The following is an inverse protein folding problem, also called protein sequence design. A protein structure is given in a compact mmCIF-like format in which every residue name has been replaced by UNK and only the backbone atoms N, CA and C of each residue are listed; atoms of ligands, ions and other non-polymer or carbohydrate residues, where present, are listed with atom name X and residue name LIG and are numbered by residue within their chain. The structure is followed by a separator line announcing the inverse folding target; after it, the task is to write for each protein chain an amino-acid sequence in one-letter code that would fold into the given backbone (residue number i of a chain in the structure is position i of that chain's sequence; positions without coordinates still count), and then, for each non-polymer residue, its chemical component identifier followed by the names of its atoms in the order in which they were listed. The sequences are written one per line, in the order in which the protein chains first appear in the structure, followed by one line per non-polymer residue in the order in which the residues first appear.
data_IF_964251270014
#
_entry.id   IF_964251270014
#
_cell.length_a   1.000
_cell.length_b   1.000
_cell.length_c   1.000
_cell.angle_alpha   90.00
_cell.angle_beta   90.00
_cell.angle_gamma   90.00
#
_symmetry.space_group_name_H-M   'P 1'
#
loop_
_entity.id
_entity.type
_entity.pdbx_description
1 polymer ?
#
# COMPACT_ATOMS: atom_id res chain seq x y z
N UNK A 1 -17.12 -54.88 12.52
CA UNK A 1 -15.63 -53.96 12.51
C UNK A 1 -14.25 -53.81 12.16
N UNK A 2 -14.07 -54.68 10.97
CA UNK A 2 -13.06 -55.25 10.06
C UNK A 2 -13.41 -53.99 8.99
N UNK A 3 -14.79 -53.26 8.02
CA UNK A 3 -14.84 -52.28 6.76
C UNK A 3 -14.07 -51.57 7.80
N UNK A 4 -14.43 -50.96 8.64
CA UNK A 4 -14.50 -49.41 8.73
C UNK A 4 -12.63 -49.05 9.56
N UNK A 5 -11.93 -50.13 9.75
CA UNK A 5 -10.73 -49.92 10.07
C UNK A 5 -9.95 -49.79 8.35
N UNK A 6 -10.46 -50.70 7.46
CA UNK A 6 -9.65 -51.07 6.79
C UNK A 6 -9.92 -49.13 5.32
N UNK A 7 -11.46 -48.99 5.84
CA UNK A 7 -11.37 -47.33 5.00
C UNK A 7 -10.73 -46.14 5.67
N UNK A 8 -10.59 -46.18 6.95
CA UNK A 8 -9.61 -45.34 7.54
C UNK A 8 -8.39 -45.55 7.07
N UNK A 9 -7.33 -46.36 7.49
CA UNK A 9 -6.54 -47.29 6.71
C UNK A 9 -6.35 -46.62 5.29
N UNK A 10 -7.01 -46.66 4.46
CA UNK A 10 -7.10 -46.22 3.01
C UNK A 10 -6.84 -45.00 2.99
N UNK A 11 -7.66 -44.21 3.81
CA UNK A 11 -8.24 -42.54 3.47
C UNK A 11 -6.50 -42.05 4.13
N UNK A 12 -5.77 -43.05 5.29
CA UNK A 12 -4.63 -42.32 5.57
C UNK A 12 -3.52 -42.62 4.90
N UNK A 13 -3.78 -43.71 4.35
CA UNK A 13 -2.96 -44.17 3.50
C UNK A 13 -2.71 -42.62 1.95
N UNK A 14 -3.52 -42.81 1.84
CA UNK A 14 -3.70 -41.42 0.16
C UNK A 14 -3.20 -39.96 0.83
N UNK A 15 -3.82 -39.68 1.83
CA UNK A 15 -2.95 -38.82 2.51
C UNK A 15 -1.28 -38.85 2.98
N UNK A 16 -1.25 -39.98 2.87
CA UNK A 16 0.86 -40.11 3.23
C UNK A 16 1.41 -40.00 1.67
N UNK A 17 0.45 -40.71 0.75
CA UNK A 17 1.15 -40.38 -0.55
C UNK A 17 0.67 -38.73 -1.31
N UNK A 18 -0.06 -38.04 -1.04
CA UNK A 18 -0.36 -37.04 -1.15
C UNK A 18 0.66 -35.75 -0.58
N UNK A 19 0.87 -36.45 0.43
CA UNK A 19 2.27 -35.58 1.71
C UNK A 19 3.51 -35.72 0.91
N UNK A 20 3.72 -36.85 0.30
CA UNK A 20 5.19 -37.54 -0.07
C UNK A 20 5.15 -36.98 -1.28
N UNK A 21 4.04 -36.85 -2.32
CA UNK A 21 4.05 -36.28 -4.00
C UNK A 21 4.43 -34.58 -3.44
N UNK A 22 3.80 -34.04 -2.46
CA UNK A 22 3.99 -32.63 -2.79
C UNK A 22 5.50 -32.33 -1.22
N UNK A 23 6.15 -33.53 -0.83
CA UNK A 23 7.45 -33.59 -0.09
C UNK A 23 8.27 -33.49 -1.27
N UNK A 24 8.60 -33.07 -1.82
CA UNK A 24 9.10 -32.49 -3.47
C UNK A 24 9.63 -31.25 -3.46
N UNK A 25 8.19 -30.58 -2.88
CA UNK A 25 8.10 -29.38 -2.99
C UNK A 25 8.41 -28.81 -1.96
N UNK A 26 8.21 -29.13 -0.78
CA UNK A 26 8.88 -28.41 0.89
C UNK A 26 10.50 -28.38 0.30
N UNK A 27 11.15 -27.19 -1.11
CA UNK A 27 12.02 -26.41 -0.68
C UNK A 27 11.78 -25.39 0.48
N UNK A 28 13.25 -24.90 0.99
CA UNK A 28 13.49 -23.68 2.18
C UNK A 28 12.67 -22.48 1.92
N UNK A 29 11.72 -22.57 1.14
CA UNK A 29 11.07 -21.17 0.65
C UNK A 29 9.44 -21.41 0.68
N UNK A 30 8.60 -22.16 1.07
CA UNK A 30 7.39 -21.79 1.15
C UNK A 30 7.02 -20.87 2.11
N UNK A 31 6.76 -19.24 1.63
CA UNK A 31 6.43 -18.06 1.95
C UNK A 31 4.84 -18.63 2.96
N UNK A 32 5.14 -18.44 4.20
CA UNK A 32 3.88 -18.56 5.08
C UNK A 32 2.26 -17.84 4.59
N UNK A 33 1.38 -18.44 4.38
CA UNK A 33 -0.01 -17.87 3.91
C UNK A 33 0.00 -16.62 4.42
N UNK A 34 -0.51 -15.63 4.02
CA UNK A 34 -1.01 -14.41 3.98
C UNK A 34 -1.81 -14.26 5.42
N UNK A 35 -1.78 -13.38 6.64
CA UNK A 35 -2.78 -13.54 7.70
C UNK A 35 -3.50 -12.51 7.42
N UNK A 36 -4.71 -12.88 7.05
CA UNK A 36 -6.01 -11.65 7.23
C UNK A 36 -5.51 -10.65 8.67
N UNK A 37 -5.10 -11.14 9.74
CA UNK A 37 -5.48 -10.12 11.02
C UNK A 37 -3.65 -9.46 10.31
N UNK A 38 -3.03 -9.87 9.79
CA UNK A 38 -1.76 -8.66 9.54
C UNK A 38 -2.19 -7.74 8.69
N UNK A 39 -3.20 -8.01 7.60
CA UNK A 39 -3.81 -7.16 6.79
C UNK A 39 -4.89 -5.85 7.05
N UNK A 40 -5.62 -6.66 8.58
CA UNK A 40 -6.53 -6.09 9.36
C UNK A 40 -5.78 -4.79 9.80
N UNK A 41 -4.35 -4.82 10.78
CA UNK A 41 -3.67 -4.62 11.34
C UNK A 41 -3.15 -3.49 10.87
N UNK A 42 -2.56 -3.69 9.36
CA UNK A 42 -1.97 -2.89 8.69
C UNK A 42 -2.85 -1.55 8.03
N UNK A 43 -4.07 -2.11 7.26
CA UNK A 43 -4.60 -1.21 6.31
C UNK A 43 -6.10 -0.36 7.24
N UNK A 44 -6.38 -1.15 8.51
CA UNK A 44 -7.17 -0.75 9.25
C UNK A 44 -8.84 -1.20 8.62
N UNK A 45 -9.50 -2.38 8.97
CA UNK A 45 -10.53 -2.21 9.11
C UNK A 45 -11.93 -1.27 9.26
N UNK A 46 -12.53 -0.72 7.96
CA UNK A 46 -13.30 0.56 7.76
C UNK A 46 -14.66 -0.05 8.26
N UNK A 47 -15.05 -1.14 7.47
CA UNK A 47 -16.40 -1.59 7.14
C UNK A 47 -16.12 -2.93 7.00
N UNK A 48 -17.35 -4.27 6.99
CA UNK A 48 -17.57 -5.26 6.15
C UNK A 48 -19.23 -5.42 5.97
N UNK A 49 -19.40 -6.07 4.44
CA UNK A 49 -20.55 -6.06 4.19
C UNK A 49 -20.94 -7.51 3.75
N UNK A 50 -22.20 -8.49 3.72
CA UNK A 50 -22.12 -9.03 3.18
C UNK A 50 -22.79 -8.99 1.64
N UNK A 51 -21.42 -9.70 0.69
CA UNK A 51 -21.29 -9.93 -0.87
C UNK A 51 -22.13 -11.39 -1.21
N UNK A 52 -22.45 -11.72 -0.24
CA UNK A 52 -23.74 -12.82 -1.02
C UNK A 52 -22.84 -14.43 -1.53
N UNK A 53 -23.84 -15.15 -2.03
CA UNK A 53 -23.33 -16.64 -1.88
C UNK A 53 -22.84 -16.31 -3.79
N UNK A 54 -21.65 -17.18 -3.96
CA UNK A 54 -20.83 -16.68 -5.35
C UNK A 54 -20.08 -18.01 -5.31
N UNK A 55 -20.04 -17.89 -6.77
CA UNK A 55 -18.82 -19.03 -6.96
C UNK A 55 -17.54 -18.37 -7.30
N UNK A 56 -16.04 -18.56 -6.59
CA UNK A 56 -14.73 -17.81 -6.36
C UNK A 56 -14.33 -18.72 -7.29
N UNK A 57 -12.99 -17.98 -7.83
CA UNK A 57 -11.44 -18.62 -8.26
C UNK A 57 -11.02 -19.21 -6.86
N UNK A 58 -10.50 -20.33 -7.03
CA UNK A 58 -9.55 -21.09 -6.08
C UNK A 58 -8.34 -20.61 -5.89
N UNK A 59 -7.85 -20.00 -7.11
CA UNK A 59 -6.27 -19.13 -7.15
C UNK A 59 -6.34 -17.70 -6.20
N UNK A 60 -7.67 -17.22 -6.08
CA UNK A 60 -7.69 -16.06 -5.89
C UNK A 60 -7.75 -15.88 -4.49
N UNK A 61 -7.30 -17.53 -4.13
CA UNK A 61 -7.99 -17.33 -2.13
C UNK A 61 -6.45 -17.63 -2.13
N UNK A 62 -5.98 -16.48 -1.21
CA UNK A 62 -4.02 -16.13 -0.89
C UNK A 62 -4.38 -16.14 0.62
N UNK A 63 -5.18 -16.34 1.79
CA UNK A 63 -4.76 -16.02 2.87
C UNK A 63 -5.84 -16.52 3.71
N UNK A 64 -5.53 -16.57 5.23
CA UNK A 64 -6.45 -17.35 6.13
C UNK A 64 -6.74 -16.36 7.36
N UNK A 65 -7.91 -16.64 7.92
CA UNK A 65 -8.29 -15.80 9.22
C UNK A 65 -8.10 -16.92 10.31
N UNK A 66 -7.14 -16.41 11.27
CA UNK A 66 -7.26 -17.00 12.18
C UNK A 66 -6.43 -17.74 12.29
N UNK A 67 -5.93 -18.94 11.23
CA UNK A 67 -4.92 -19.86 11.35
C UNK A 67 -4.02 -19.87 10.62
N UNK A 68 -3.50 -19.00 10.37
CA UNK A 68 -1.89 -19.44 9.21
C UNK A 68 -1.01 -20.52 9.63
N UNK A 69 -0.72 -20.72 10.58
CA UNK A 69 -0.13 -21.78 10.98
C UNK A 69 -0.52 -23.16 11.05
N UNK A 70 -1.80 -23.46 10.81
CA UNK A 70 -2.42 -24.48 11.06
C UNK A 70 -2.18 -25.12 9.34
N UNK A 71 -2.16 -24.41 8.58
CA UNK A 71 -2.06 -25.27 6.70
C UNK A 71 -0.88 -24.12 6.28
N UNK A 72 -0.05 -24.83 5.20
CA UNK A 72 0.92 -24.28 4.42
C UNK A 72 0.07 -23.43 3.39
N UNK A 73 0.96 -22.97 2.57
CA UNK A 73 0.67 -22.08 1.69
C UNK A 73 -0.04 -22.82 0.20
N UNK A 74 0.09 -24.62 0.22
CA UNK A 74 -0.79 -25.32 -0.43
C UNK A 74 -2.64 -25.10 0.45
N UNK A 75 -2.67 -24.56 1.79
CA UNK A 75 -3.68 -25.00 2.49
C UNK A 75 -3.69 -26.78 2.85
N UNK A 76 -2.54 -27.12 2.92
CA UNK A 76 -2.42 -28.58 3.62
C UNK A 76 -2.31 -28.56 4.64
N UNK A 77 -2.93 -29.50 5.79
CA UNK A 77 -3.09 -29.42 7.19
C UNK A 77 -1.66 -29.68 7.72
N UNK A 78 -1.25 -28.93 8.40
CA UNK A 78 0.49 -29.10 9.21
C UNK A 78 0.33 -30.57 10.08
N UNK A 79 -0.69 -30.31 10.63
CA UNK A 79 -0.95 -31.06 11.91
C UNK A 79 -2.08 -32.70 11.54
N UNK A 80 -1.15 -33.74 12.58
CA UNK A 80 -1.87 -34.79 12.21
C UNK A 80 -3.53 -35.27 12.53
N UNK A 81 -3.98 -34.47 13.77
CA UNK A 81 -5.27 -34.39 13.92
C UNK A 81 -6.39 -34.07 12.83
N UNK A 82 -6.01 -33.22 11.85
CA UNK A 82 -6.53 -32.54 10.85
C UNK A 82 -6.45 -33.17 9.61
N UNK A 83 -5.76 -34.32 9.53
CA UNK A 83 -6.02 -35.52 8.31
C UNK A 83 -6.99 -36.56 8.37
N UNK A 84 -7.67 -36.66 9.17
CA UNK A 84 -8.48 -37.54 9.70
C UNK A 84 -9.89 -37.00 8.62
N UNK A 85 -10.30 -35.44 9.15
CA UNK A 85 -11.26 -34.84 8.81
C UNK A 85 -11.05 -34.32 6.99
N UNK A 86 -10.01 -34.07 7.02
CA UNK A 86 -9.17 -33.80 5.51
C UNK A 86 -9.72 -35.16 4.28
N UNK A 87 -9.43 -36.03 5.23
CA UNK A 87 -9.62 -37.45 4.07
C UNK A 87 -11.40 -37.64 4.51
N UNK A 88 -12.01 -37.59 5.28
CA UNK A 88 -13.22 -37.76 5.25
C UNK A 88 -13.96 -36.97 3.81
N UNK A 89 -13.68 -35.67 4.06
CA UNK A 89 -14.00 -34.57 3.15
C UNK A 89 -13.68 -34.74 1.70
N UNK A 90 -12.52 -35.30 1.64
CA UNK A 90 -11.80 -35.82 0.00
C UNK A 90 -13.30 -36.63 -0.54
N UNK A 91 -13.22 -37.85 0.31
CA UNK A 91 -14.02 -39.19 -0.28
C UNK A 91 -15.34 -38.36 -0.20
N UNK A 92 -16.02 -37.47 0.45
CA UNK A 92 -17.40 -37.58 0.34
C UNK A 92 -17.61 -35.96 -0.95
N UNK A 93 -16.38 -35.42 -1.03
CA UNK A 93 -16.07 -34.49 -2.07
C UNK A 93 -16.22 -35.30 -3.75
N UNK A 94 -15.39 -36.51 -3.81
CA UNK A 94 -15.33 -37.44 -4.93
C UNK A 94 -16.71 -37.22 -4.87
N UNK A 95 -17.73 -38.59 -4.07
CA UNK A 95 -18.71 -39.06 -4.20
C UNK A 95 -19.71 -38.43 -4.46
N UNK A 96 -19.47 -36.33 -4.92
CA UNK A 96 -20.53 -35.39 -5.43
C UNK A 96 -21.57 -35.54 -4.59
N UNK A 97 -21.00 -35.35 -3.20
CA UNK A 97 -21.51 -35.24 -1.58
C UNK A 97 -21.56 -33.72 -2.05
N UNK A 98 -22.75 -32.82 -1.74
CA UNK A 98 -23.21 -31.48 -1.49
C UNK A 98 -22.37 -31.33 -0.25
N UNK A 99 -21.31 -29.85 -0.43
CA UNK A 99 -20.70 -29.72 1.07
C UNK A 99 -21.41 -28.38 0.73
N UNK A 100 -21.18 -27.70 2.23
CA UNK A 100 -21.83 -26.52 2.54
C UNK A 100 -20.87 -25.28 1.84
N UNK A 101 -21.12 -24.31 1.65
CA UNK A 101 -20.23 -23.35 1.07
C UNK A 101 -18.99 -22.87 1.91
N UNK A 102 -18.35 -22.20 1.38
CA UNK A 102 -17.06 -22.13 2.55
C UNK A 102 -17.30 -20.28 2.90
N UNK A 103 -16.81 -19.85 4.01
CA UNK A 103 -17.11 -18.41 4.41
C UNK A 103 -15.39 -17.54 3.94
N UNK A 104 -15.84 -16.63 3.14
CA UNK A 104 -14.23 -15.72 2.94
C UNK A 104 -14.26 -14.36 3.11
N UNK A 105 -13.68 -13.85 3.34
CA UNK A 105 -13.28 -12.26 3.33
C UNK A 105 -12.90 -12.20 1.95
N UNK A 106 -13.59 -10.96 1.04
CA UNK A 106 -12.97 -10.26 0.11
C UNK A 106 -12.01 -8.86 -0.01
N UNK A 107 -11.24 -8.73 -0.21
CA UNK A 107 -10.04 -7.54 -0.10
C UNK A 107 -9.44 -7.87 -1.45
N UNK A 108 -9.90 -6.28 -2.03
CA UNK A 108 -8.11 -5.92 -3.26
C UNK A 108 -8.62 -6.83 -4.45
N UNK A 109 -9.20 -7.96 -4.79
CA UNK A 109 -9.15 -8.80 -5.18
C UNK A 109 -9.12 -10.19 -5.10
N UNK A 110 -8.87 -10.34 -3.32
CA UNK A 110 -8.17 -11.76 -3.26
C UNK A 110 -8.93 -12.31 -2.14
N UNK A 111 -8.99 -13.47 -2.03
CA UNK A 111 -9.93 -14.15 -0.98
C UNK A 111 -8.90 -14.48 0.19
N UNK A 112 -9.42 -14.23 1.67
CA UNK A 112 -9.27 -14.83 2.71
C UNK A 112 -10.19 -15.83 3.47
N UNK A 113 -9.49 -17.12 3.59
CA UNK A 113 -10.77 -18.19 3.99
C UNK A 113 -10.82 -17.43 5.60
N UNK A 114 -11.87 -17.90 6.17
CA UNK A 114 -12.57 -17.52 7.24
C UNK A 114 -12.89 -18.44 7.77
N UNK A 115 -13.77 -19.95 7.06
CA UNK A 115 -14.27 -20.65 7.07
C UNK A 115 -14.00 -21.77 6.07
N UNK A 116 -13.90 -23.07 6.14
CA UNK A 116 -13.86 -23.69 4.98
C UNK A 116 -12.22 -24.52 4.60
N UNK A 117 -11.37 -24.52 5.19
CA UNK A 117 -10.09 -24.29 5.01
C UNK A 117 -9.96 -25.48 4.55
N UNK A 118 -10.05 -26.99 4.93
CA UNK A 118 -9.91 -28.32 4.30
C UNK A 118 -10.92 -28.41 2.99
N UNK A 119 -12.08 -27.51 2.98
CA UNK A 119 -12.85 -27.99 1.88
C UNK A 119 -11.60 -27.00 0.66
N UNK A 120 -11.48 -25.77 0.77
CA UNK A 120 -10.13 -25.54 -0.23
C UNK A 120 -9.16 -26.23 -0.42
N UNK A 121 -8.32 -26.38 0.57
CA UNK A 121 -7.32 -27.72 0.18
C UNK A 121 -7.75 -28.74 -0.63
N UNK A 122 -9.04 -29.55 -0.24
CA UNK A 122 -9.33 -30.45 -1.05
C UNK A 122 -9.79 -30.48 -2.64
N UNK A 123 -9.85 -29.18 -2.50
CA UNK A 123 -10.84 -28.84 -4.16
C UNK A 123 -9.71 -28.58 -4.92
N UNK A 124 -8.71 -28.02 -4.24
CA UNK A 124 -7.28 -27.51 -4.85
C UNK A 124 -6.39 -28.89 -5.30
N UNK A 125 -6.81 -30.01 -4.49
CA UNK A 125 -5.86 -31.42 -4.67
C UNK A 125 -7.10 -32.17 -5.92
N UNK A 126 -8.40 -31.63 -5.93
CA UNK A 126 -9.32 -32.41 -6.83
C UNK A 126 -8.82 -31.29 -8.39
N UNK A 127 -7.97 -30.40 -8.27
CA UNK A 127 -7.71 -29.55 -9.57
C UNK A 127 -9.38 -28.79 -10.23
N UNK A 128 -10.27 -28.46 -9.25
CA UNK A 128 -11.08 -27.44 -9.23
C UNK A 128 -10.88 -26.32 -9.24
N UNK A 129 -11.85 -25.47 -10.35
CA UNK A 129 -11.36 -24.26 -10.80
C UNK A 129 -12.22 -23.63 -9.46
N UNK A 130 -13.49 -23.82 -9.28
CA UNK A 130 -14.30 -22.82 -8.42
C UNK A 130 -14.70 -23.29 -7.09
N UNK A 131 -14.76 -22.68 -6.38
CA UNK A 131 -15.59 -23.17 -5.19
C UNK A 131 -16.61 -22.22 -4.35
N UNK A 132 -18.18 -22.45 -3.76
CA UNK A 132 -19.03 -21.97 -3.57
C UNK A 132 -18.32 -21.30 -2.72
N UNK A 133 -18.98 -20.12 -2.03
CA UNK A 133 -18.32 -19.43 -0.89
C UNK A 133 -19.52 -18.45 -0.73
N UNK A 134 -19.83 -18.03 0.39
CA UNK A 134 -20.39 -16.93 0.96
C UNK A 134 -19.17 -15.55 1.49
N UNK A 135 -19.52 -15.03 0.28
CA UNK A 135 -18.46 -13.80 0.38
C UNK A 135 -18.87 -12.58 1.51
N UNK A 136 -17.77 -12.12 2.32
CA UNK A 136 -18.11 -11.03 2.71
C UNK A 136 -17.12 -9.91 2.66
N UNK A 137 -17.70 -8.71 1.98
CA UNK A 137 -16.70 -7.74 1.10
C UNK A 137 -16.45 -6.88 2.54
N UNK A 138 -14.64 -6.85 2.45
CA UNK A 138 -13.71 -5.91 3.64
C UNK A 138 -13.79 -4.68 2.84
N UNK A 139 -14.05 -3.63 3.69
CA UNK A 139 -13.29 -2.13 3.20
C UNK A 139 -12.19 -1.57 3.87
N UNK A 140 -11.26 -1.10 3.78
CA UNK A 140 -10.05 -0.72 4.59
C UNK A 140 -9.99 0.75 4.65
N UNK A 141 -9.41 1.29 4.49
CA UNK A 141 -8.87 2.94 5.39
C UNK A 141 -7.74 2.93 3.89
N UNK A 142 -6.81 1.97 4.69
CA UNK A 142 -5.36 2.05 3.19
C UNK A 142 -6.10 1.45 1.34
N UNK A 143 -5.84 2.07 0.91
CA UNK A 143 -6.12 1.09 -0.54
C UNK A 143 -5.23 -0.03 -0.67
N UNK A 144 -5.67 -1.39 -0.93
CA UNK A 144 -4.89 -2.63 -0.49
C UNK A 144 -5.34 -3.34 -2.18
N UNK A 145 -4.86 -2.93 -3.45
CA UNK A 145 -5.51 -3.51 -4.86
C UNK A 145 -4.07 -4.50 -5.55
N UNK A 146 -4.42 -5.32 -5.58
CA UNK A 146 -3.55 -6.65 -6.23
C UNK A 146 -3.03 -7.65 -5.47
N UNK A 147 -1.49 -7.56 -5.75
CA UNK A 147 -0.76 -9.08 -4.77
C UNK A 147 -0.71 -8.13 -3.11
N UNK A 148 -1.08 -8.77 -2.43
CA UNK A 148 -1.26 -8.16 -0.94
C UNK A 148 0.25 -8.82 -0.89
N UNK A 149 1.66 -8.36 -0.02
CA UNK A 149 2.57 -8.82 0.65
C UNK A 149 3.11 -8.39 1.14
N UNK A 150 4.38 -8.26 2.13
CA UNK A 150 4.41 -7.71 3.17
C UNK A 150 4.94 -6.55 3.16
N UNK A 151 5.65 -5.78 2.32
CA UNK A 151 5.95 -4.91 1.81
C UNK A 151 4.97 -3.74 1.09
N UNK A 152 3.16 -4.18 0.51
CA UNK A 152 2.37 -3.41 0.25
C UNK A 152 1.44 -3.38 1.97
N UNK A 153 1.74 -4.08 2.52
CA UNK A 153 1.59 -4.27 4.12
C UNK A 153 1.73 -3.31 4.94
N UNK A 154 3.14 -2.67 4.76
CA UNK A 154 3.92 -1.70 5.29
C UNK A 154 3.59 -0.33 4.58
N UNK A 155 3.75 -0.41 3.26
CA UNK A 155 3.22 1.11 2.55
C UNK A 155 1.43 0.71 3.36
N UNK A 156 0.37 0.30 3.56
CA UNK A 156 -0.57 0.59 3.93
C UNK A 156 -0.87 0.79 5.07
N UNK A 157 0.56 0.19 6.36
CA UNK A 157 0.73 0.81 7.58
C UNK A 157 0.41 2.73 7.91
N UNK A 158 1.76 2.56 7.22
CA UNK A 158 2.41 4.02 6.96
C UNK A 158 1.34 5.11 6.49
N UNK A 159 0.70 4.78 5.37
CA UNK A 159 -0.55 5.44 4.84
C UNK A 159 -1.90 5.58 6.07
N UNK A 160 -2.19 4.83 6.93
CA UNK A 160 -3.20 4.88 7.85
C UNK A 160 -2.20 5.82 8.85
N UNK A 161 -1.43 5.06 9.59
CA UNK A 161 -0.60 6.11 9.84
C UNK A 161 -0.73 7.92 9.99
N UNK A 162 -0.19 8.01 8.83
CA UNK A 162 -0.91 9.60 8.08
C UNK A 162 -1.96 9.87 8.44
N UNK A 163 -3.15 9.21 8.08
CA UNK A 163 -4.30 9.62 7.90
C UNK A 163 -4.89 9.57 9.54
N UNK A 164 -4.72 8.65 10.03
CA UNK A 164 -5.19 8.62 11.89
C UNK A 164 -4.64 10.09 12.21
N UNK A 165 -3.18 10.69 11.84
CA UNK A 165 -2.85 11.75 12.68
C UNK A 165 -3.12 13.00 11.95
N UNK A 166 -3.44 13.19 10.11
CA UNK A 166 -3.59 14.52 9.64
C UNK A 166 -5.30 14.35 9.48
N UNK A 167 -5.83 13.41 9.57
CA UNK A 167 -7.72 13.04 9.56
C UNK A 167 -8.04 13.63 7.74
N UNK A 168 -6.83 13.47 6.61
CA UNK A 168 -7.31 14.12 5.40
C UNK A 168 -8.10 13.40 5.03
N UNK A 169 -8.11 12.29 5.13
CA UNK A 169 -9.64 11.61 4.34
C UNK A 169 -10.64 11.86 5.05
N UNK A 170 -11.08 12.66 6.22
CA UNK A 170 -12.33 13.10 6.47
C UNK A 170 -12.37 14.35 6.12
N UNK A 171 -11.63 15.43 6.63
CA UNK A 171 -11.50 16.85 5.92
C UNK A 171 -11.40 17.02 4.93
N UNK A 172 -11.01 16.05 3.61
CA UNK A 172 -10.57 15.90 2.30
C UNK A 172 -11.20 14.85 1.45
N UNK A 173 -12.20 13.90 1.93
CA UNK A 173 -13.02 12.63 1.11
C UNK A 173 -11.99 12.73 -0.19
N UNK A 174 -11.75 13.12 -0.78
CA UNK A 174 -11.54 13.36 -2.66
C UNK A 174 -10.00 13.29 -2.67
N UNK A 175 -9.32 13.50 -1.42
CA UNK A 175 -7.74 13.57 -1.59
C UNK A 175 -6.91 12.24 -1.23
N UNK A 176 -6.23 12.01 -2.69
CA UNK A 176 -5.98 10.36 -2.72
C UNK A 176 -4.42 11.37 -3.03
N UNK A 177 -3.50 10.68 -2.11
CA UNK A 177 -2.28 10.93 -1.86
C UNK A 177 -1.42 9.32 -1.79
N UNK A 178 -1.51 8.88 -2.59
CA UNK A 178 -0.51 7.64 -3.01
C UNK A 178 1.04 8.07 -3.22
N UNK A 179 1.84 7.09 -2.68
CA UNK A 179 3.29 6.99 -2.46
C UNK A 179 3.98 5.68 -3.05
N UNK A 180 5.21 5.70 -3.94
CA UNK A 180 5.24 4.53 -4.44
C UNK A 180 6.54 3.86 -3.68
N UNK A 181 6.90 4.34 -2.63
CA UNK A 181 8.09 4.18 -1.56
C UNK A 181 7.67 4.09 0.10
N UNK A 182 8.21 3.65 0.69
CA UNK A 182 7.94 3.78 2.63
C UNK A 182 8.77 4.99 2.55
N UNK A 183 8.05 5.65 3.83
CA UNK A 183 9.26 6.84 4.68
C UNK A 183 8.81 7.97 3.76
N UNK A 184 7.62 8.03 2.90
CA UNK A 184 7.14 9.63 2.01
C UNK A 184 5.95 9.76 2.57
N UNK A 185 5.28 9.37 3.56
CA UNK A 185 4.50 10.16 4.33
C UNK A 185 4.96 10.80 5.80
N UNK A 186 6.64 10.59 5.51
CA UNK A 186 6.84 11.31 7.26
C UNK A 186 7.08 12.85 6.40
N UNK A 187 7.73 12.33 5.25
CA UNK A 187 8.40 13.67 4.79
C UNK A 187 6.98 14.97 4.78
N UNK A 188 5.95 14.16 3.93
CA UNK A 188 4.67 14.81 4.16
C UNK A 188 4.11 15.31 5.12
N UNK A 189 4.17 14.28 6.13
CA UNK A 189 4.15 15.28 7.34
C UNK A 189 5.00 16.16 7.64
N UNK A 190 6.46 15.91 7.63
CA UNK A 190 6.90 17.27 8.23
C UNK A 190 7.02 18.58 7.47
N UNK A 191 6.16 18.72 5.84
CA UNK A 191 6.20 20.19 5.77
C UNK A 191 4.46 20.34 5.58
N UNK A 192 3.45 19.16 6.42
CA UNK A 192 2.43 19.89 6.89
C UNK A 192 2.41 20.67 8.24
N UNK A 193 3.82 19.75 8.98
CA UNK A 193 3.89 20.25 10.22
C UNK A 193 4.78 21.52 10.17
N UNK A 194 5.44 22.01 9.22
CA UNK A 194 5.70 22.98 8.83
C UNK A 194 4.82 24.15 8.24
N UNK A 195 3.94 23.84 7.61
CA UNK A 195 3.01 25.02 7.50
C UNK A 195 2.08 25.04 8.17
N UNK A 196 1.22 24.43 9.49
CA UNK A 196 0.89 24.44 10.14
C UNK A 196 1.69 25.92 11.31
N UNK A 197 2.92 25.63 11.56
CA UNK A 197 3.58 26.65 12.33
C UNK A 197 3.36 27.92 11.47
N UNK A 198 3.73 27.86 10.00
CA UNK A 198 3.47 29.37 9.46
C UNK A 198 1.86 30.03 9.03
N UNK A 199 0.93 28.82 9.21
CA UNK A 199 -0.20 29.55 8.90
C UNK A 199 -1.22 29.80 10.63
N UNK A 200 -0.29 29.01 11.96
CA UNK A 200 -0.26 29.85 12.76
C UNK A 200 0.09 31.29 13.34
N UNK A 201 1.09 31.48 12.69
CA UNK A 201 1.85 33.06 13.20
C UNK A 201 0.73 34.11 11.99
N UNK A 202 0.80 33.25 10.76
CA UNK A 202 -0.20 34.67 9.88
C UNK A 202 -1.50 34.37 10.64
N UNK A 203 -2.51 33.53 11.36
CA UNK A 203 -3.98 33.73 11.97
C UNK A 203 -3.63 34.34 13.53
N UNK A 204 -2.16 34.20 13.60
CA UNK A 204 -2.26 34.87 15.20
C UNK A 204 -2.41 33.71 16.31
N UNK A 205 -3.00 32.62 16.05
CA UNK A 205 -3.19 31.19 16.70
C UNK A 205 -2.69 30.62 16.36
N UNK A 206 -3.16 29.32 17.65
CA UNK A 206 -2.58 27.69 17.21
C UNK A 206 -3.85 27.05 16.35
N UNK A 207 -3.25 25.95 15.41
CA UNK A 207 -4.22 25.78 14.31
C UNK A 207 -3.96 24.16 14.60
N UNK A 208 -5.03 23.25 14.81
CA UNK A 208 -5.01 22.11 14.62
C UNK A 208 -4.53 21.57 13.56
N UNK A 209 -3.68 20.60 13.54
CA UNK A 209 -3.17 19.37 12.87
C UNK A 209 -3.98 19.20 11.56
N UNK A 210 -5.26 19.07 12.13
CA UNK A 210 -6.32 18.36 10.51
C UNK A 210 -6.82 20.01 9.84
N UNK A 211 -6.74 20.84 10.51
CA UNK A 211 -7.13 22.19 9.75
C UNK A 211 -5.82 22.41 9.03
N UNK A 212 -4.77 22.22 9.72
CA UNK A 212 -3.30 22.60 8.62
C UNK A 212 -3.31 21.66 7.61
N UNK A 213 -3.84 20.76 7.62
CA UNK A 213 -3.48 19.36 6.98
C UNK A 213 -4.46 19.33 5.72
N UNK A 214 -5.72 20.32 5.95
CA UNK A 214 -6.40 20.53 4.77
C UNK A 214 -5.84 21.97 4.33
N UNK A 215 -5.47 22.67 4.87
CA UNK A 215 -5.15 23.87 4.07
C UNK A 215 -3.87 23.88 3.54
N UNK A 216 -2.95 22.87 3.72
CA UNK A 216 -1.64 22.41 3.16
C UNK A 216 -2.11 21.49 1.67
N UNK A 217 -3.26 20.74 2.02
CA UNK A 217 -3.78 19.46 0.69
C UNK A 217 -4.38 20.68 -0.17
N UNK A 218 -5.16 21.84 -0.12
CA UNK A 218 -5.53 22.64 -0.80
C UNK A 218 -5.08 23.60 -1.35
N UNK A 219 -4.11 24.38 -0.38
CA UNK A 219 -2.94 25.30 -0.61
C UNK A 219 -1.17 24.55 -1.27
N UNK A 220 -1.24 23.67 -1.09
CA UNK A 220 0.71 23.84 -1.58
C UNK A 220 0.12 22.49 -2.35
N UNK A 221 -0.36 21.16 -2.21
CA UNK A 221 -0.28 19.95 -2.62
C UNK A 221 -1.27 19.81 -4.04
N UNK A 222 -2.65 20.32 -3.71
CA UNK A 222 -3.11 19.96 -5.15
C UNK A 222 -2.99 21.43 -6.03
N UNK A 223 -1.98 22.46 -6.12
CA UNK A 223 -1.93 23.44 -6.73
C UNK A 223 -0.82 22.45 -7.75
N UNK A 224 0.22 22.13 -7.64
CA UNK A 224 1.21 21.41 -7.74
C UNK A 224 0.94 19.86 -8.67
N UNK A 225 -0.06 19.79 -7.56
CA UNK A 225 -0.69 18.22 -8.39
C UNK A 225 -1.49 18.45 -9.61
N UNK A 226 -2.26 19.05 -9.61
CA UNK A 226 -3.00 19.45 -10.88
C UNK A 226 -2.13 19.83 -11.92
N UNK A 227 -0.81 20.94 -11.57
CA UNK A 227 -0.21 21.16 -12.72
C UNK A 227 0.65 19.84 -13.31
N UNK A 228 0.87 18.56 -12.43
CA UNK A 228 1.35 17.26 -12.83
C UNK A 228 0.67 16.66 -14.32
N UNK A 229 -0.91 16.94 -13.31
CA UNK A 229 -2.26 16.17 -13.96
C UNK A 229 -2.08 16.98 -15.26
N UNK A 230 -2.51 18.45 -15.62
CA UNK A 230 -2.75 19.03 -16.51
C UNK A 230 -1.63 19.09 -17.56
N UNK A 231 -0.41 18.75 -17.41
CA UNK A 231 0.78 18.73 -17.83
C UNK A 231 1.54 17.11 -18.65
N UNK A 232 0.75 16.12 -17.63
CA UNK A 232 0.96 14.90 -17.76
C UNK A 232 2.44 14.28 -17.99
N UNK A 233 3.23 15.10 -17.01
CA UNK A 233 4.48 15.15 -16.27
C UNK A 233 4.58 13.73 -15.97
N UNK A 234 3.35 12.86 -15.52
CA UNK A 234 3.77 11.58 -14.85
C UNK A 234 3.99 10.71 -16.02
N UNK A 235 4.00 10.75 -17.11
CA UNK A 235 3.98 9.99 -18.54
C UNK A 235 5.80 9.67 -18.80
N UNK A 236 6.43 10.76 -18.31
CA UNK A 236 7.90 10.92 -18.47
C UNK A 236 8.68 10.12 -17.07
N UNK A 237 7.71 9.31 -16.20
CA UNK A 237 8.43 9.11 -15.00
C UNK A 237 7.61 7.69 -14.56
N UNK A 238 7.30 6.39 -15.33
CA UNK A 238 7.07 5.43 -15.08
C UNK A 238 6.98 5.08 -13.60
N UNK A 239 6.40 4.62 -12.98
CA UNK A 239 6.30 3.63 -11.97
C UNK A 239 6.65 4.68 -10.64
N UNK A 240 6.29 6.18 -10.81
CA UNK A 240 5.66 6.91 -9.70
C UNK A 240 4.52 7.95 -9.89
N UNK A 241 4.27 7.96 -8.26
CA UNK A 241 2.60 8.14 -8.30
C UNK A 241 3.12 10.31 -8.57
N UNK A 242 2.27 10.57 -8.41
CA UNK A 242 1.63 12.04 -8.38
C UNK A 242 2.77 13.04 -6.99
N UNK A 243 2.04 12.27 -5.81
CA UNK A 243 2.82 12.55 -4.36
C UNK A 243 4.27 12.10 -4.70
N UNK A 244 5.13 11.28 -5.00
CA UNK A 244 6.26 11.41 -5.54
C UNK A 244 6.98 12.58 -6.49
N UNK A 245 6.22 12.88 -7.39
CA UNK A 245 6.31 13.99 -8.27
C UNK A 245 6.44 15.26 -7.22
N UNK A 246 5.06 15.04 -6.45
CA UNK A 246 4.73 16.50 -5.81
C UNK A 246 6.57 16.83 -4.88
N UNK A 247 6.80 15.71 -4.21
CA UNK A 247 8.05 15.71 -2.77
C UNK A 247 9.18 15.58 -3.92
N UNK A 248 9.33 15.55 -4.95
CA UNK A 248 10.68 15.87 -5.76
C UNK A 248 10.52 17.03 -6.18
N UNK A 249 9.78 17.47 -7.20
CA UNK A 249 9.59 18.93 -6.91
C UNK A 249 9.70 20.03 -6.06
N UNK A 250 9.28 19.94 -4.39
CA UNK A 250 9.67 20.78 -3.75
C UNK A 250 10.78 20.41 -3.30
N UNK A 251 11.51 19.31 -3.08
CA UNK A 251 12.95 19.29 -2.75
C UNK A 251 13.76 19.81 -3.96
N UNK A 252 13.49 19.88 -4.89
CA UNK A 252 14.36 20.47 -5.74
C UNK A 252 14.53 21.79 -6.05
N UNK A 253 13.18 22.21 -5.79
CA UNK A 253 13.04 23.89 -5.35
C UNK A 253 13.67 24.16 -3.93
N UNK A 254 13.65 23.46 -2.97
CA UNK A 254 14.64 23.50 -1.82
C UNK A 254 16.06 24.07 -1.91
N UNK A 255 16.55 22.99 -2.91
CA UNK A 255 17.82 23.12 -3.02
C UNK A 255 18.54 24.16 -4.33
N UNK A 256 17.22 24.70 -4.98
CA UNK A 256 18.05 25.86 -6.03
C UNK A 256 17.55 27.08 -5.16
N UNK A 257 16.51 27.33 -4.29
CA UNK A 257 16.43 28.21 -3.27
C UNK A 257 17.53 28.49 -2.59
N UNK A 258 18.28 27.52 -2.17
CA UNK A 258 19.77 27.25 -1.12
C UNK A 258 20.94 27.65 -1.98
N UNK A 259 20.71 27.56 -3.39
CA UNK A 259 22.02 28.25 -4.01
C UNK A 259 22.09 29.35 -5.10
N UNK A 260 21.17 30.65 -3.92
CA UNK A 260 20.84 31.61 -4.63
C UNK A 260 20.32 31.80 -6.08
N UNK A 261 19.85 30.16 -6.62
CA UNK A 261 19.44 30.71 -8.25
C UNK A 261 18.20 30.55 -8.21
N UNK A 262 17.65 31.38 -9.53
CA UNK A 262 15.90 31.36 -9.58
C UNK A 262 15.73 30.16 -9.33
N UNK A 263 14.43 30.27 -7.56
CA UNK A 263 13.42 29.11 -7.42
C UNK A 263 12.12 29.18 -7.49
N UNK A 264 11.69 27.98 -7.92
CA UNK A 264 10.15 28.17 -8.11
C UNK A 264 9.49 26.39 -8.88
N UNK A 265 8.46 26.44 -8.59
CA UNK A 265 7.81 24.79 -9.18
C UNK A 265 8.54 24.54 -10.55
N UNK A 266 8.52 26.13 -11.32
CA UNK A 266 8.73 25.96 -12.53
C UNK A 266 9.67 25.51 -12.87
N UNK A 267 11.08 26.07 -12.48
CA UNK A 267 12.67 25.64 -12.47
C UNK A 267 12.58 24.63 -11.76
N UNK A 268 12.34 23.70 -10.81
CA UNK A 268 12.53 22.84 -10.45
C UNK A 268 12.04 21.51 -11.29
N UNK A 269 10.83 21.59 -12.06
CA UNK A 269 10.39 20.71 -12.69
C UNK A 269 11.13 20.74 -13.98
N UNK A 270 11.96 22.13 -14.50
CA UNK A 270 12.42 22.18 -15.59
C UNK A 270 13.75 21.44 -15.36
N UNK A 271 14.19 22.16 -14.38
CA UNK A 271 15.96 20.83 -13.51
C UNK A 271 15.92 19.51 -13.95
N UNK A 272 14.89 18.55 -13.21
CA UNK A 272 14.30 17.37 -12.95
C UNK A 272 14.09 17.03 -14.17
N UNK A 273 13.57 17.18 -15.78
CA UNK A 273 13.38 17.11 -16.87
C UNK A 273 14.45 16.88 -17.95
N UNK A 274 15.27 17.83 -17.75
CA UNK A 274 16.71 18.10 -18.36
C UNK A 274 17.56 17.05 -17.57
N UNK A 275 18.10 16.92 -16.04
CA UNK A 275 18.16 15.96 -15.78
C UNK A 275 18.22 14.52 -16.13
N UNK A 276 16.71 14.34 -16.07
CA UNK A 276 16.75 13.22 -16.85
C UNK A 276 16.87 12.70 -18.02
N UNK A 277 16.89 13.92 -18.68
CA UNK A 277 17.14 13.78 -20.89
C UNK A 277 18.61 13.60 -20.89
N UNK A 278 19.22 13.69 -19.52
CA UNK A 278 20.95 13.87 -19.62
C UNK A 278 21.86 15.41 -19.99
N UNK A 279 21.10 16.48 -20.10
CA UNK A 279 21.49 17.48 -20.76
C UNK A 279 21.81 18.74 -19.17
N UNK A 280 22.60 18.77 -19.21
CA UNK A 280 23.33 19.41 -17.73
C UNK A 280 23.28 20.92 -18.39
N UNK A 281 22.31 21.68 -18.65
CA UNK A 281 22.35 22.73 -18.96
C UNK A 281 21.13 23.89 -18.45
N UNK A 282 21.40 24.84 -17.75
CA UNK A 282 20.86 25.61 -16.94
C UNK A 282 19.30 26.19 -17.89
N UNK A 283 18.27 25.21 -17.43
CA UNK A 283 17.05 25.88 -18.38
C UNK A 283 17.24 27.44 -19.24
N UNK A 284 16.75 27.52 -20.57
CA UNK A 284 16.97 29.05 -21.61
C UNK A 284 15.47 29.56 -21.06
N UNK A 285 16.21 31.19 -20.87
CA UNK A 285 14.90 32.07 -20.42
C UNK A 285 13.65 31.78 -21.07
N UNK A 286 13.80 31.02 -22.38
CA UNK A 286 12.70 30.89 -23.70
C UNK A 286 11.89 29.59 -22.55
N UNK A 287 12.32 28.72 -22.32
CA UNK A 287 11.95 27.39 -21.56
C UNK A 287 11.30 27.76 -20.18
N UNK A 288 12.21 28.62 -19.47
CA UNK A 288 11.94 29.00 -17.98
C UNK A 288 10.67 29.88 -18.10
N UNK A 289 10.19 30.79 -19.30
CA UNK A 289 9.10 31.76 -19.49
C UNK A 289 7.70 31.20 -19.81
N UNK A 290 7.96 29.56 -20.27
CA UNK A 290 7.03 29.00 -20.94
C UNK A 290 6.67 28.44 -19.34
N UNK A 291 7.06 27.65 -19.15
CA UNK A 291 7.12 26.80 -17.54
C UNK A 291 6.72 27.90 -16.89
N UNK A 292 7.30 29.02 -16.89
CA UNK A 292 5.87 30.10 -15.48
C UNK A 292 4.98 30.47 -16.35
N UNK A 293 4.86 30.40 -17.28
CA UNK A 293 3.68 30.79 -18.26
C UNK A 293 2.39 30.08 -18.01
N UNK A 294 3.27 28.86 -18.18
CA UNK A 294 2.64 27.49 -18.02
C UNK A 294 1.96 27.85 -16.32
N UNK A 295 2.68 27.41 -15.79
CA UNK A 295 2.17 26.68 -14.19
C UNK A 295 1.50 28.90 -13.19
N UNK A 296 1.43 29.72 -14.21
CA UNK A 296 0.79 30.99 -13.79
C UNK A 296 1.62 31.40 -12.91
N UNK A 297 1.23 33.02 -12.95
CA UNK A 297 2.32 33.52 -11.66
C UNK A 297 1.61 32.94 -10.32
N UNK A 298 2.67 32.62 -9.38
CA UNK A 298 2.41 31.92 -7.84
C UNK A 298 1.45 32.49 -7.19
N UNK A 299 0.29 32.00 -7.67
CA UNK A 299 -0.72 32.57 -6.43
C UNK A 299 -0.39 31.84 -4.96
N UNK A 300 -0.13 32.79 -4.52
CA UNK A 300 0.83 32.79 -2.84
C UNK A 300 1.95 32.06 -3.42
N UNK A 301 3.05 32.86 -3.50
CA UNK A 301 4.25 32.34 -3.06
C UNK A 301 3.52 32.02 -1.36
N UNK A 302 3.86 30.39 -1.65
CA UNK A 302 4.74 30.13 0.00
C UNK A 302 5.80 30.00 0.17
N UNK A 303 6.52 31.81 0.81
CA UNK A 303 8.17 31.55 0.74
C UNK A 303 8.43 30.27 1.81
N UNK A 304 8.43 29.65 1.47
CA UNK A 304 9.66 28.40 2.05
C UNK A 304 10.87 29.38 2.70
N UNK A 305 11.14 29.33 3.95
CA UNK A 305 11.33 30.32 4.33
C UNK A 305 13.33 30.11 4.07
N UNK A 306 13.79 30.61 3.44
CA UNK A 306 15.18 30.80 3.40
C UNK A 306 16.17 31.45 4.79
N UNK A 307 15.26 31.53 5.73
CA UNK A 307 15.79 31.36 6.80
C UNK A 307 16.61 30.22 7.46
N UNK A 308 16.05 28.98 6.95
CA UNK A 308 16.46 27.94 7.82
C UNK A 308 17.58 27.32 6.96
N UNK A 309 18.15 28.17 6.25
CA UNK A 309 19.69 27.68 5.56
C UNK A 309 20.73 28.50 6.15
N UNK A 310 20.83 29.17 6.89
CA UNK A 310 21.58 30.10 7.21
C UNK A 310 22.05 30.31 8.54
N UNK A 311 21.82 29.34 9.12
CA UNK A 311 22.30 29.16 10.84
C UNK A 311 23.18 27.97 10.92
N UNK A 312 23.39 27.69 9.47
CA UNK A 312 25.23 26.58 9.72
C UNK A 312 26.41 26.95 9.48
N UNK A 313 26.65 27.99 9.18
CA UNK A 313 27.30 28.92 8.53
C UNK A 313 28.30 29.78 9.22
N UNK A 314 27.78 30.70 10.10
CA UNK A 314 28.26 31.36 11.07
C UNK A 314 28.87 31.14 12.56
N UNK A 315 29.40 29.88 12.43
CA UNK A 315 30.12 28.92 13.78
C UNK A 315 31.43 28.73 13.47
N UNK A 316 31.80 28.72 11.94
CA UNK A 316 32.93 28.51 11.61
C UNK A 316 34.01 29.62 11.07
N UNK A 317 33.82 31.10 11.22
CA UNK A 317 34.77 32.14 11.09
C UNK A 317 35.31 32.45 12.73
N UNK A 318 35.18 31.95 13.88
CA UNK A 318 35.90 32.74 14.96
C UNK A 318 36.62 31.58 15.75
N UNK A 319 37.04 31.19 14.67
CA UNK A 319 39.01 30.38 15.45
C UNK A 319 39.77 30.76 14.17
N UNK A 320 40.08 32.35 14.38
CA UNK A 320 41.68 32.32 13.43
C UNK A 320 42.72 32.13 14.87
N UNK A 321 43.77 32.25 14.70
CA UNK A 321 44.54 31.81 15.48
C UNK A 321 45.22 32.65 16.58
N UNK A 322 45.61 32.10 17.95
CA UNK A 322 47.09 32.69 18.38
C UNK A 322 47.73 31.59 18.97
#
# INVERSE_FOLDING_TARGET
MKQLRARADFETARLQSFLRDTGLLLRRDAKPLLSFDDVRRAARLDGQAYGGLKEIPIADIRGSVGRPTDFDATFLPVRPHMRQRWAQLDAAMRRGEAVPPIEVYHLGGVYFVKDGHHRVSVARQLGWKTIKARVIEVRTRAPLTGEIDAATLLQAREYVDFLERTQLDRTRPDAVIEVSRLGRYDRIFEEILGHRYFLGLQHGREVDLAEAAASWYDNVYQPIARLIREYEILQHFPGRTEADLYLWITARWLELSRSAQPAGPAEAIADILFETEGVPRPPSPQTLALLRRWLGPPRRVIELPVKLVRRVRTRRASAGPA
#
